data_IF_078337648415
#
_entry.id   IF_078337648415
#
_cell.length_a   1.000
_cell.length_b   1.000
_cell.length_c   1.000
_cell.angle_alpha   90.00
_cell.angle_beta   90.00
_cell.angle_gamma   90.00
#
_symmetry.space_group_name_H-M   'P 1'
#
loop_
_entity.id
_entity.type
_entity.pdbx_description
1 polymer ?
#
# COMPACT_ATOMS: atom_id res chain seq x y z
N UNK A 1 53.98 -5.68 -34.55
CA UNK A 1 54.27 -5.48 -33.33
C UNK A 1 52.99 -5.52 -32.75
N UNK A 2 52.38 -6.09 -32.66
CA UNK A 2 50.95 -6.75 -32.11
C UNK A 2 50.59 -6.54 -31.01
N UNK A 3 50.27 -5.37 -30.15
CA UNK A 3 49.57 -5.11 -28.92
C UNK A 3 48.15 -5.70 -28.68
N UNK A 4 48.36 -6.79 -28.65
CA UNK A 4 47.22 -7.32 -27.96
C UNK A 4 46.08 -7.06 -26.55
N UNK A 5 45.41 -5.62 -27.14
CA UNK A 5 44.59 -5.53 -25.55
C UNK A 5 43.51 -6.61 -25.37
N UNK A 6 44.39 -7.26 -24.17
CA UNK A 6 43.04 -8.55 -23.48
C UNK A 6 42.20 -7.13 -22.57
N UNK A 7 41.02 -7.77 -23.48
CA UNK A 7 39.91 -7.57 -22.93
C UNK A 7 39.40 -8.52 -21.49
N UNK A 8 39.93 -7.96 -20.63
CA UNK A 8 39.25 -8.53 -19.38
C UNK A 8 37.92 -8.55 -19.59
N UNK A 9 37.19 -9.63 -19.95
CA UNK A 9 36.01 -9.84 -19.46
C UNK A 9 35.64 -9.68 -17.93
N UNK A 10 35.12 -8.83 -17.32
CA UNK A 10 35.36 -8.19 -16.05
C UNK A 10 33.81 -9.67 -15.60
N UNK A 11 34.11 -10.47 -15.01
CA UNK A 11 33.20 -11.19 -14.56
C UNK A 11 32.45 -10.61 -13.68
N UNK A 12 30.95 -10.54 -13.98
CA UNK A 12 29.68 -10.31 -12.86
C UNK A 12 30.07 -10.52 -11.13
N UNK A 13 30.11 -9.28 -10.73
CA UNK A 13 29.70 -9.55 -9.52
C UNK A 13 29.11 -10.28 -8.70
N UNK A 14 29.22 -11.02 -7.79
CA UNK A 14 28.69 -12.24 -7.09
C UNK A 14 27.60 -11.01 -6.39
N UNK A 15 26.16 -11.52 -7.17
CA UNK A 15 25.18 -10.93 -7.04
C UNK A 15 24.59 -11.07 -5.38
N UNK A 16 24.81 -9.71 -4.62
CA UNK A 16 24.62 -10.41 -3.14
C UNK A 16 23.05 -10.37 -2.53
N UNK A 17 22.74 -11.55 -2.11
CA UNK A 17 21.21 -12.43 -2.18
C UNK A 17 20.61 -11.46 -1.25
N UNK A 18 21.49 -10.54 -0.17
CA UNK A 18 20.44 -10.16 0.85
C UNK A 18 20.03 -8.10 -0.04
N UNK A 19 20.62 -7.87 -1.01
CA UNK A 19 20.53 -7.05 -1.24
C UNK A 19 19.44 -6.90 -2.57
N UNK A 20 19.29 -8.00 -3.17
CA UNK A 20 18.73 -8.39 -4.56
C UNK A 20 17.36 -9.01 -3.88
N UNK A 21 17.05 -9.53 -2.33
CA UNK A 21 16.13 -9.57 -1.38
C UNK A 21 15.41 -8.40 -1.22
N UNK A 22 16.45 -7.41 -0.90
CA UNK A 22 16.05 -5.95 -0.38
C UNK A 22 14.80 -4.79 -1.20
N UNK A 23 15.60 -5.28 -2.81
CA UNK A 23 15.29 -4.93 -4.11
C UNK A 23 13.88 -5.28 -4.32
N UNK A 24 13.67 -6.91 -4.38
CA UNK A 24 12.95 -7.34 -4.71
C UNK A 24 11.57 -6.71 -3.98
N UNK A 25 11.61 -6.88 -2.23
CA UNK A 25 10.71 -6.33 -1.40
C UNK A 25 10.53 -5.09 -1.90
N UNK A 26 11.31 -4.06 -1.82
CA UNK A 26 10.87 -2.65 -2.13
C UNK A 26 10.10 -2.70 -3.49
N UNK A 27 10.39 -2.88 -4.69
CA UNK A 27 9.58 -2.89 -5.97
C UNK A 27 8.39 -4.06 -5.73
N UNK A 28 8.10 -4.50 -4.77
CA UNK A 28 6.43 -5.84 -4.01
C UNK A 28 5.81 -4.45 -3.68
N UNK A 29 6.15 -3.98 -2.58
CA UNK A 29 5.69 -2.48 -1.73
C UNK A 29 5.62 -1.66 -2.67
N UNK A 30 6.32 -0.94 -4.04
CA UNK A 30 5.98 -0.21 -4.58
C UNK A 30 4.98 -0.42 -5.68
N UNK A 31 4.94 -2.09 -6.08
CA UNK A 31 3.92 -2.26 -6.95
C UNK A 31 2.17 -1.97 -6.35
N UNK A 32 2.25 -2.81 -5.12
CA UNK A 32 1.46 -2.81 -4.28
C UNK A 32 0.95 -1.42 -3.92
N UNK A 33 1.20 -0.56 -3.63
CA UNK A 33 0.99 0.61 -3.09
C UNK A 33 0.46 1.88 -4.34
N UNK A 34 0.99 1.54 -5.49
CA UNK A 34 0.98 2.41 -6.29
C UNK A 34 -0.52 1.55 -7.07
N UNK A 35 -0.86 0.20 -6.71
CA UNK A 35 -1.78 -0.38 -7.26
C UNK A 35 -3.34 0.22 -6.70
N UNK A 36 -3.16 -0.11 -5.08
CA UNK A 36 -4.20 0.00 -4.27
C UNK A 36 -4.35 2.00 -4.03
N UNK A 37 -3.23 2.51 -4.50
CA UNK A 37 -3.69 4.36 -4.86
C UNK A 37 -4.14 4.35 -5.84
N UNK A 38 -4.09 3.85 -6.92
CA UNK A 38 -4.95 4.40 -8.28
C UNK A 38 -5.69 3.41 -8.35
N UNK A 39 -6.49 2.56 -7.73
CA UNK A 39 -7.65 2.07 -7.48
C UNK A 39 -8.79 2.69 -6.31
N UNK A 40 -7.86 3.29 -5.38
CA UNK A 40 -8.90 4.31 -4.80
C UNK A 40 -9.15 5.37 -5.36
N UNK A 41 -8.11 6.15 -5.85
CA UNK A 41 -8.70 7.41 -6.86
C UNK A 41 -9.07 7.42 -7.69
N UNK A 42 -9.15 6.14 -8.69
CA UNK A 42 -9.90 6.20 -9.60
C UNK A 42 -11.85 5.88 -8.98
N UNK A 43 -11.81 4.86 -8.28
CA UNK A 43 -13.50 4.78 -7.38
C UNK A 43 -13.49 6.24 -6.82
N UNK A 44 -12.77 6.92 -5.66
CA UNK A 44 -12.87 8.56 -5.65
C UNK A 44 -13.31 9.40 -6.65
N UNK A 45 -12.89 9.16 -7.91
CA UNK A 45 -13.11 10.79 -8.98
C UNK A 45 -14.49 10.08 -9.40
N UNK A 46 -14.73 8.49 -9.84
CA UNK A 46 -16.41 8.20 -9.90
C UNK A 46 -17.73 8.89 -9.45
N UNK A 47 -17.27 7.97 -7.82
CA UNK A 47 -18.31 8.86 -7.17
C UNK A 47 -18.05 10.64 -7.10
N UNK A 48 -17.07 11.24 -6.71
CA UNK A 48 -17.93 12.69 -7.24
C UNK A 48 -18.29 12.74 -8.26
N UNK A 49 -18.02 12.39 -9.24
CA UNK A 49 -18.58 13.37 -10.12
C UNK A 49 -19.48 12.60 -10.28
N UNK A 50 -20.28 11.51 -9.83
CA UNK A 50 -21.68 11.10 -9.89
C UNK A 50 -22.25 11.84 -8.53
N UNK A 51 -22.00 12.42 -7.73
CA UNK A 51 -22.47 13.47 -6.14
C UNK A 51 -22.64 14.58 -7.08
N UNK A 52 -21.67 14.90 -8.08
CA UNK A 52 -21.56 16.43 -8.17
C UNK A 52 -23.00 16.38 -10.16
N UNK A 53 -22.93 15.48 -10.08
CA UNK A 53 -24.14 14.97 -11.18
C UNK A 53 -25.56 15.59 -10.97
N UNK A 54 -25.62 15.20 -9.78
CA UNK A 54 -27.33 14.98 -8.75
C UNK A 54 -27.56 15.82 -8.94
N UNK A 55 -27.32 17.35 -8.36
CA UNK A 55 -28.06 18.89 -8.49
C UNK A 55 -28.18 19.52 -9.72
N UNK A 56 -27.53 18.87 -10.68
CA UNK A 56 -27.52 19.22 -11.76
C UNK A 56 -28.73 19.05 -12.93
N UNK A 57 -28.51 17.04 -13.12
CA UNK A 57 -29.48 16.34 -13.33
C UNK A 57 -31.06 17.03 -12.49
N UNK A 58 -30.99 16.84 -11.53
CA UNK A 58 -32.30 17.53 -10.31
C UNK A 58 -32.70 18.98 -11.20
N UNK A 59 -31.86 19.81 -11.53
CA UNK A 59 -32.30 21.22 -12.17
C UNK A 59 -32.87 21.59 -13.89
N UNK A 60 -32.36 20.09 -14.46
CA UNK A 60 -32.62 19.89 -15.68
C UNK A 60 -33.75 19.35 -16.13
N UNK A 61 -34.79 19.86 -16.73
CA UNK A 61 -36.26 19.24 -17.42
C UNK A 61 -36.21 18.12 -18.18
N UNK A 62 -35.88 16.88 -17.63
CA UNK A 62 -35.39 15.97 -18.03
C UNK A 62 -36.67 14.99 -17.49
N UNK A 63 -37.32 13.93 -18.36
CA UNK A 63 -38.36 13.01 -17.53
C UNK A 63 -37.50 12.25 -16.67
N UNK A 64 -38.53 12.31 -15.73
CA UNK A 64 -38.54 11.47 -14.44
C UNK A 64 -36.87 11.89 -14.14
N UNK A 65 -36.44 12.68 -13.37
CA UNK A 65 -35.62 13.18 -12.53
C UNK A 65 -34.71 12.23 -11.80
N UNK A 66 -35.98 11.91 -10.60
CA UNK A 66 -35.84 11.51 -9.74
C UNK A 66 -35.17 9.92 -9.59
N UNK A 67 -35.89 9.39 -10.98
CA UNK A 67 -35.20 7.58 -11.32
C UNK A 67 -33.53 8.20 -11.09
N UNK A 68 -33.18 9.14 -12.26
CA UNK A 68 -31.82 9.47 -12.52
C UNK A 68 -30.75 9.09 -11.32
N UNK A 69 -31.62 10.02 -10.40
CA UNK A 69 -30.55 10.53 -9.43
C UNK A 69 -30.73 9.35 -8.16
N UNK A 70 -31.79 8.86 -8.02
CA UNK A 70 -31.75 7.68 -6.93
C UNK A 70 -30.78 6.87 -7.46
N UNK A 71 -30.95 6.86 -8.81
CA UNK A 71 -29.69 5.65 -9.42
C UNK A 71 -28.23 5.73 -8.91
N UNK A 72 -27.87 7.31 -9.30
CA UNK A 72 -26.87 7.48 -9.05
C UNK A 72 -26.44 7.65 -7.57
N UNK A 73 -27.44 7.83 -6.78
CA UNK A 73 -27.23 7.49 -5.28
C UNK A 73 -26.95 6.04 -4.50
N UNK A 74 -27.10 5.32 -5.13
CA UNK A 74 -27.37 3.82 -5.06
C UNK A 74 -26.32 3.31 -5.12
N UNK A 75 -25.51 4.14 -6.93
CA UNK A 75 -24.33 3.62 -7.08
C UNK A 75 -23.29 4.65 -6.14
N UNK A 76 -23.60 5.58 -5.40
CA UNK A 76 -22.18 5.95 -4.88
C UNK A 76 -22.37 5.40 -3.54
N UNK A 77 -23.26 4.87 -2.89
CA UNK A 77 -23.36 3.56 -1.72
C UNK A 77 -23.10 2.95 -2.14
N UNK A 78 -23.09 1.86 -2.89
CA UNK A 78 -22.17 1.05 -3.25
C UNK A 78 -20.99 1.16 -3.51
N UNK A 79 -20.26 2.15 -4.23
CA UNK A 79 -18.84 2.40 -4.45
C UNK A 79 -18.03 2.80 -2.78
N UNK A 80 -18.68 3.70 -2.18
CA UNK A 80 -18.26 4.06 -0.83
C UNK A 80 -17.94 2.82 0.11
N UNK A 81 -18.77 2.03 -0.43
CA UNK A 81 -19.17 0.61 0.65
C UNK A 81 -17.88 -0.73 0.25
N UNK A 82 -17.94 -0.25 -0.93
CA UNK A 82 -16.89 -1.17 -1.78
C UNK A 82 -15.22 -0.74 -1.20
N UNK A 83 -15.13 0.87 -1.29
CA UNK A 83 -13.91 1.42 -0.70
C UNK A 83 -13.78 1.23 0.66
N UNK A 84 -14.79 1.47 1.64
CA UNK A 84 -14.20 1.16 2.94
C UNK A 84 -14.26 -0.83 3.62
N UNK A 85 -14.74 -1.00 2.70
CA UNK A 85 -14.73 -2.97 3.01
C UNK A 85 -12.88 -2.84 2.66
N UNK A 86 -12.27 -2.94 1.51
CA UNK A 86 -11.66 -3.32 0.80
C UNK A 86 -10.26 -1.96 1.73
N UNK A 87 -10.72 -1.41 2.43
CA UNK A 87 -9.55 -0.38 3.08
C UNK A 87 -8.39 0.19 1.90
N UNK A 88 -8.59 0.23 1.15
CA UNK A 88 -7.57 0.77 -0.20
C UNK A 88 -6.57 2.01 -0.08
N UNK A 89 -7.45 2.85 0.51
CA UNK A 89 -6.49 3.92 1.43
C UNK A 89 -5.44 3.67 2.64
N UNK A 90 -5.77 3.04 3.42
CA UNK A 90 -5.51 2.35 4.42
C UNK A 90 -4.17 1.40 3.76
N UNK A 91 -4.76 0.41 3.31
CA UNK A 91 -3.41 -0.37 2.13
C UNK A 91 -2.61 0.35 1.61
N UNK A 92 -2.39 1.16 0.82
CA UNK A 92 -1.62 1.95 0.33
C UNK A 92 -0.65 3.05 1.08
N UNK A 93 -1.11 3.54 1.89
CA UNK A 93 -0.58 4.03 2.84
C UNK A 93 0.55 3.20 3.65
N UNK A 94 -0.05 2.33 4.18
CA UNK A 94 0.72 1.09 4.84
C UNK A 94 1.67 0.58 4.21
N UNK A 95 2.06 -0.05 2.71
CA UNK A 95 2.55 -0.26 1.73
C UNK A 95 3.66 0.56 1.32
N UNK A 96 2.99 2.08 1.37
CA UNK A 96 4.08 3.31 0.95
C UNK A 96 5.09 3.57 2.00
N UNK A 97 4.64 3.22 3.09
CA UNK A 97 5.48 4.10 4.74
C UNK A 97 6.79 2.71 4.60
N UNK A 98 5.94 1.19 4.19
CA UNK A 98 7.30 -0.01 4.14
C UNK A 98 8.10 0.23 3.21
N UNK A 99 7.56 0.58 2.00
CA UNK A 99 8.77 1.18 1.26
C UNK A 99 9.70 2.16 1.36
N UNK A 100 9.25 2.71 1.64
CA UNK A 100 9.91 3.98 1.94
C UNK A 100 11.13 3.64 3.14
N UNK A 101 10.48 3.14 4.45
CA UNK A 101 11.82 2.66 5.33
C UNK A 101 12.49 1.44 4.61
N UNK A 102 12.02 0.93 3.82
CA UNK A 102 13.08 -0.06 3.28
C UNK A 102 13.96 0.81 2.37
N UNK A 103 13.91 1.39 1.20
CA UNK A 103 14.71 2.64 1.06
C UNK A 103 15.17 3.29 1.70
N UNK A 104 15.11 3.74 2.99
CA UNK A 104 15.63 4.02 3.91
C UNK A 104 16.60 3.39 4.32
N UNK A 105 16.72 2.67 4.90
CA UNK A 105 17.32 1.18 5.11
C UNK A 105 18.71 1.37 4.40
N UNK A 106 18.46 1.07 3.09
CA UNK A 106 18.83 0.26 2.04
C UNK A 106 19.97 1.58 1.74
N UNK A 107 20.03 3.00 1.94
CA UNK A 107 20.63 4.39 1.75
C UNK A 107 21.50 4.34 2.31
N UNK A 108 21.31 3.75 4.23
CA UNK A 108 21.76 3.71 5.31
C UNK A 108 22.35 2.64 5.12
N UNK A 109 22.62 2.05 4.99
CA UNK A 109 23.41 0.60 4.94
C UNK A 109 24.46 1.05 3.68
N UNK A 110 24.42 1.02 2.57
CA UNK A 110 25.34 1.90 1.52
C UNK A 110 26.27 3.26 1.31
N UNK A 111 25.38 4.21 2.62
CA UNK A 111 26.51 5.00 3.15
C UNK A 111 27.16 4.84 3.71
N UNK A 112 27.04 3.78 4.65
CA UNK A 112 27.51 3.30 5.92
C UNK A 112 27.32 4.08 7.19
N UNK A 113 26.24 4.82 6.80
CA UNK A 113 26.25 5.37 8.13
C UNK A 113 25.70 4.61 9.21
N UNK A 114 25.21 5.51 10.60
CA UNK A 114 24.90 4.62 11.55
C UNK A 114 23.15 4.16 11.71
N UNK A 115 23.10 2.98 11.76
CA UNK A 115 23.94 1.90 12.48
C UNK A 115 25.05 0.94 11.85
N UNK A 116 24.75 1.00 10.33
CA UNK A 116 26.20 0.19 10.10
C UNK A 116 27.32 1.20 9.97
N UNK A 117 28.01 1.90 10.58
CA UNK A 117 29.18 2.52 10.71
C UNK A 117 30.44 1.66 11.26
N UNK A 118 30.22 1.21 12.31
CA UNK A 118 30.91 0.41 13.89
C UNK A 118 30.25 -0.86 13.77
N UNK A 119 29.81 -1.40 13.05
CA UNK A 119 29.11 -2.96 13.26
C UNK A 119 30.11 -3.70 12.51
N UNK A 120 30.67 -5.05 13.26
CA UNK A 120 31.55 -5.98 12.52
C UNK A 120 30.73 -6.96 11.72
N UNK A 121 29.46 -6.82 11.35
CA UNK A 121 28.92 -7.20 10.31
C UNK A 121 27.46 -6.54 9.56
N UNK A 122 27.73 -5.80 9.17
CA UNK A 122 26.92 -4.91 8.72
C UNK A 122 25.72 -5.47 7.78
N UNK A 123 26.06 -6.81 6.94
CA UNK A 123 24.98 -7.65 6.66
C UNK A 123 24.63 -8.33 6.98
N UNK A 124 24.54 -9.16 7.83
CA UNK A 124 23.75 -9.40 9.19
C UNK A 124 22.62 -8.30 9.85
N UNK A 125 23.17 -7.52 10.03
CA UNK A 125 22.61 -6.50 10.71
C UNK A 125 21.12 -5.67 9.82
N UNK A 126 21.99 -6.00 8.35
CA UNK A 126 20.98 -5.07 7.61
C UNK A 126 19.32 -6.33 7.26
N UNK A 127 20.05 -7.51 7.45
CA UNK A 127 19.43 -8.84 7.02
C UNK A 127 17.94 -8.83 8.49
N UNK A 128 18.85 -8.80 9.41
CA UNK A 128 17.74 -8.56 10.26
C UNK A 128 16.65 -7.23 10.73
N UNK A 129 17.13 -5.86 10.11
CA UNK A 129 16.29 -5.12 9.78
C UNK A 129 15.49 -4.79 8.69
N UNK A 130 15.78 -5.26 7.84
CA UNK A 130 14.53 -6.07 6.79
C UNK A 130 13.77 -6.92 7.22
N UNK A 131 14.01 -8.11 7.97
CA UNK A 131 13.06 -8.97 8.56
C UNK A 131 12.05 -8.32 9.67
N UNK A 132 13.00 -7.39 10.27
CA UNK A 132 12.09 -6.84 11.50
C UNK A 132 11.12 -5.49 10.79
N UNK A 133 11.42 -4.94 9.85
CA UNK A 133 10.30 -3.75 9.39
C UNK A 133 9.11 -4.63 8.62
N UNK A 134 9.39 -6.07 7.71
CA UNK A 134 8.18 -7.02 7.17
C UNK A 134 7.31 -7.57 8.18
N UNK A 135 8.06 -7.92 9.36
CA UNK A 135 7.35 -8.50 10.14
C UNK A 135 6.80 -7.78 10.99
N UNK A 136 6.64 -6.24 11.43
CA UNK A 136 6.09 -5.19 11.80
C UNK A 136 4.88 -5.08 11.20
N UNK A 137 5.20 -4.76 9.40
CA UNK A 137 3.79 -4.49 8.69
C UNK A 137 2.85 -5.80 8.86
N UNK A 138 3.39 -7.00 8.53
CA UNK A 138 2.38 -8.48 8.96
C UNK A 138 1.79 -8.02 10.62
N UNK A 139 2.34 -7.72 11.56
CA UNK A 139 1.76 -7.90 13.15
C UNK A 139 0.42 -6.64 12.99
N UNK A 140 0.71 -5.50 12.69
CA UNK A 140 0.10 -4.16 12.67
C UNK A 140 -0.98 -4.77 11.64
N UNK A 141 -1.17 -5.01 10.19
CA UNK A 141 -2.17 -5.81 9.71
C UNK A 141 -2.71 -6.84 10.45
N UNK A 142 -2.42 -8.07 10.81
CA UNK A 142 -3.24 -9.21 11.50
C UNK A 142 -3.80 -8.68 13.05
N UNK A 143 -3.52 -6.90 13.83
CA UNK A 143 -3.81 -6.78 14.83
C UNK A 143 -5.05 -5.74 14.30
N UNK A 144 -5.04 -5.17 12.93
CA UNK A 144 -6.16 -3.99 12.45
C UNK A 144 -7.15 -4.76 11.92
N UNK A 145 -6.86 -6.17 11.75
CA UNK A 145 -8.02 -7.23 11.32
C UNK A 145 -9.03 -8.21 12.66
N UNK A 146 -7.79 -8.15 13.45
CA UNK A 146 -8.41 -8.64 15.04
C UNK A 146 -9.42 -7.21 15.96
N UNK A 147 -9.23 -6.15 15.55
CA UNK A 147 -9.93 -4.75 15.80
C UNK A 147 -11.26 -4.77 15.45
N UNK A 148 -10.98 -5.01 14.18
CA UNK A 148 -12.55 -4.79 13.10
C UNK A 148 -13.38 -5.80 13.55
N UNK A 149 -13.06 -7.56 13.88
CA UNK A 149 -13.71 -8.51 14.65
C UNK A 149 -14.58 -7.80 15.57
N UNK A 150 -13.68 -7.23 16.88
CA UNK A 150 -14.10 -7.11 18.04
C UNK A 150 -15.51 -6.02 17.87
N UNK A 151 -14.79 -5.07 17.62
CA UNK A 151 -15.88 -4.10 17.13
C UNK A 151 -16.94 -4.59 16.53
N UNK A 152 -17.11 -4.97 15.62
CA UNK A 152 -18.42 -6.11 14.76
C UNK A 152 -19.19 -6.70 15.94
N UNK A 153 -18.27 -7.64 16.49
CA UNK A 153 -18.97 -8.59 17.63
C UNK A 153 -19.43 -7.75 18.73
N UNK A 154 -18.44 -6.55 19.18
CA UNK A 154 -19.21 -5.70 20.43
C UNK A 154 -20.66 -4.54 20.07
N UNK A 155 -21.09 -4.41 18.50
CA UNK A 155 -22.02 -4.15 17.94
C UNK A 155 -23.35 -4.75 17.81
N UNK A 156 -22.46 -5.71 17.75
CA UNK A 156 -23.82 -7.00 18.03
C UNK A 156 -24.65 -7.51 18.98
N UNK A 157 -24.12 -7.20 20.01
CA UNK A 157 -24.19 -7.85 21.24
C UNK A 157 -24.56 -7.21 22.04
N UNK A 158 -24.46 -5.13 21.48
CA UNK A 158 -24.98 -4.28 22.33
C UNK A 158 -26.99 -3.99 21.53
N UNK A 159 -27.78 -4.90 20.79
CA UNK A 159 -28.52 -4.67 20.07
C UNK A 159 -29.76 -5.59 20.19
N UNK A 160 -29.45 -6.15 21.43
CA UNK A 160 -30.47 -6.75 22.53
C UNK A 160 -31.06 -6.20 23.25
N UNK A 161 -32.61 -5.83 23.19
CA UNK A 161 -33.05 -4.95 24.36
C UNK A 161 -33.50 -6.13 24.81
N UNK A 162 -33.72 -5.94 26.18
CA UNK A 162 -34.28 -6.63 27.53
C UNK A 162 -35.86 -6.21 27.23
N UNK A 163 -36.92 -7.38 26.43
CA UNK A 163 -38.04 -7.12 26.70
C UNK A 163 -38.80 -7.91 27.33
#
# INVERSE_FOLDING_TARGET
MALLMSAQTASPAPIDPIMERLEDQIAWYDRKSLANQRTYKRFKIIEIIAAASIPLLSALPIPHPAYVTGVLGVIITVLEGLLHLNQYQQNWIAYRSTCEALKHEKFTYLGRASPYANVADPHALLAERIESLVSQEHAKWASSQSQEVKTKAGCAGAATPDG
#
